data_IF_801361328692
#
_entry.id   IF_801361328692
#
_cell.length_a   1.000
_cell.length_b   1.000
_cell.length_c   1.000
_cell.angle_alpha   90.00
_cell.angle_beta   90.00
_cell.angle_gamma   90.00
#
_symmetry.space_group_name_H-M   'P 1'
#
loop_
_entity.id
_entity.type
_entity.pdbx_description
1 polymer ?
#
# COMPACT_ATOMS: atom_id res chain seq x y z
N UNK A 1 4.39 0.82 -19.74
CA UNK A 1 4.29 -0.18 -19.91
C UNK A 1 5.12 -0.42 -20.86
N UNK A 2 5.32 -0.24 -22.33
CA UNK A 2 5.88 -1.13 -23.32
C UNK A 2 7.55 -0.96 -23.05
N UNK A 3 8.07 0.45 -22.21
CA UNK A 3 9.11 1.04 -22.22
C UNK A 3 10.01 -0.43 -21.31
N UNK A 4 9.33 -1.52 -20.70
CA UNK A 4 10.17 -2.05 -20.21
C UNK A 4 9.24 -3.65 -20.20
N UNK A 5 9.88 -4.56 -20.08
CA UNK A 5 8.66 -5.91 -19.59
C UNK A 5 9.19 -6.35 -17.81
N UNK A 6 9.78 -5.99 -17.38
CA UNK A 6 10.04 -5.53 -16.30
C UNK A 6 8.81 -4.71 -15.58
N UNK A 7 8.13 -4.34 -15.66
CA UNK A 7 7.07 -3.00 -15.29
C UNK A 7 5.82 -3.78 -14.87
N UNK A 8 5.53 -4.18 -14.12
CA UNK A 8 4.20 -4.87 -13.54
C UNK A 8 2.60 -4.03 -13.69
N UNK A 9 3.20 -2.97 -12.71
CA UNK A 9 1.51 -1.99 -12.64
C UNK A 9 2.43 -0.64 -13.67
N UNK A 10 1.40 0.01 -13.52
CA UNK A 10 1.73 1.56 -14.03
C UNK A 10 0.25 2.52 -12.92
N UNK A 11 0.73 3.40 -11.87
CA UNK A 11 -0.21 4.15 -11.42
C UNK A 11 -0.25 5.61 -12.28
N UNK A 12 -1.72 5.49 -12.58
CA UNK A 12 -2.27 7.21 -12.92
C UNK A 12 -1.71 8.61 -11.82
N UNK A 13 -1.52 9.53 -12.46
CA UNK A 13 -1.76 10.19 -11.34
C UNK A 13 -3.40 10.94 -11.43
N UNK A 14 -3.70 10.45 -10.09
CA UNK A 14 -5.19 10.83 -9.66
C UNK A 14 -5.01 12.23 -9.34
N UNK A 15 -6.33 13.15 -9.84
CA UNK A 15 -6.63 14.12 -9.02
C UNK A 15 -7.90 14.24 -8.66
N UNK A 16 -8.37 14.97 -7.46
CA UNK A 16 -9.22 15.26 -6.66
C UNK A 16 -10.57 15.30 -7.58
N UNK A 17 -11.47 14.68 -7.96
CA UNK A 17 -12.65 15.34 -8.90
C UNK A 17 -13.41 16.41 -8.20
N UNK A 18 -13.31 16.88 -6.64
CA UNK A 18 -14.16 17.96 -6.23
C UNK A 18 -12.94 18.96 -6.15
N UNK A 19 -12.18 19.16 -6.61
CA UNK A 19 -10.77 20.16 -6.31
C UNK A 19 -9.76 19.87 -7.16
N UNK A 20 -9.57 20.19 -8.58
CA UNK A 20 -9.05 20.10 -9.25
C UNK A 20 -7.03 20.73 -9.34
N UNK A 21 -7.08 21.35 -8.21
CA UNK A 21 -6.04 21.76 -7.62
C UNK A 21 -5.37 20.67 -6.63
N UNK A 22 -5.94 19.28 -6.01
CA UNK A 22 -5.21 18.81 -5.26
C UNK A 22 -5.31 17.29 -5.93
N UNK A 23 -3.81 16.95 -5.45
CA UNK A 23 -3.51 15.79 -6.20
C UNK A 23 -4.50 15.01 -4.97
N UNK A 24 -4.89 13.46 -5.21
CA UNK A 24 -5.20 12.44 -4.71
C UNK A 24 -4.61 11.19 -4.31
N UNK A 25 -3.36 11.29 -5.43
CA UNK A 25 -2.67 9.57 -5.10
C UNK A 25 -1.61 9.78 -6.77
N UNK A 26 -0.36 9.91 -6.01
CA UNK A 26 0.78 9.78 -6.70
C UNK A 26 1.19 8.35 -7.22
N UNK A 27 0.52 7.57 -6.66
CA UNK A 27 1.08 5.68 -6.19
C UNK A 27 1.34 5.95 -4.91
N UNK A 28 1.43 4.53 -4.81
CA UNK A 28 1.17 4.01 -3.56
C UNK A 28 2.33 3.83 -2.23
N UNK A 29 2.64 4.31 -1.43
CA UNK A 29 3.92 3.37 -0.42
C UNK A 29 2.68 2.51 0.72
N UNK A 30 4.40 1.67 1.59
CA UNK A 30 4.51 0.75 2.57
C UNK A 30 5.45 1.56 2.97
N UNK A 31 4.99 1.26 4.66
CA UNK A 31 6.12 1.81 5.37
C UNK A 31 6.74 0.80 6.36
N UNK A 32 8.03 1.08 7.17
CA UNK A 32 8.33 -0.30 8.02
C UNK A 32 7.65 -0.36 9.41
N UNK A 33 6.56 0.74 9.57
CA UNK A 33 5.76 1.09 10.62
C UNK A 33 4.30 -0.02 10.38
N UNK A 34 4.44 -0.87 9.21
CA UNK A 34 3.12 -1.49 8.59
C UNK A 34 2.14 -0.10 8.09
N UNK A 35 2.22 0.84 7.53
CA UNK A 35 1.35 1.68 6.91
C UNK A 35 1.29 2.20 5.67
N UNK A 36 0.01 1.80 4.37
CA UNK A 36 0.36 2.47 3.61
C UNK A 36 0.04 3.38 3.40
N UNK A 37 0.61 4.48 2.70
CA UNK A 37 -0.24 5.97 2.64
C UNK A 37 0.12 6.27 0.81
N UNK A 38 -0.76 7.35 0.77
CA UNK A 38 -1.23 7.68 -1.00
C UNK A 38 -0.14 8.74 -1.09
N UNK A 39 0.63 8.36 -2.19
CA UNK A 39 2.27 9.59 -2.22
C UNK A 39 1.24 10.94 -3.24
N UNK A 40 1.33 11.95 -2.13
CA UNK A 40 1.22 13.40 -2.77
C UNK A 40 0.23 13.60 -2.13
N UNK A 41 -0.84 13.02 -1.54
CA UNK A 41 -2.22 12.86 -1.49
C UNK A 41 -2.58 14.59 -0.04
N UNK A 42 -3.27 15.51 -1.41
CA UNK A 42 -3.47 17.10 -0.46
C UNK A 42 -2.54 17.28 -0.69
N UNK A 43 -1.59 17.29 -1.63
CA UNK A 43 -0.79 18.28 -2.13
C UNK A 43 -1.07 19.22 -3.99
N UNK A 44 -0.59 20.38 -3.67
CA UNK A 44 -0.77 20.91 -5.53
C UNK A 44 -1.23 19.55 -6.58
N UNK A 45 -1.66 19.29 -7.04
CA UNK A 45 -2.20 18.67 -8.62
C UNK A 45 -0.61 19.24 -9.81
N UNK A 46 -0.20 20.42 -9.47
CA UNK A 46 1.00 20.89 -10.48
C UNK A 46 2.05 20.21 -10.25
N UNK A 47 2.04 19.81 -8.75
CA UNK A 47 3.17 18.83 -8.32
C UNK A 47 3.16 17.65 -9.01
N UNK A 48 4.45 16.76 -8.46
CA UNK A 48 4.48 15.57 -9.10
C UNK A 48 4.37 15.00 -10.45
N UNK A 49 5.21 15.70 -11.51
CA UNK A 49 5.61 15.90 -12.55
C UNK A 49 6.35 14.81 -12.97
N UNK A 50 7.36 13.98 -12.58
CA UNK A 50 8.42 12.99 -12.90
C UNK A 50 8.08 11.76 -12.32
N UNK A 51 8.28 10.84 -13.69
CA UNK A 51 8.03 9.46 -13.80
C UNK A 51 9.06 9.08 -12.87
N UNK A 52 8.34 7.73 -12.15
CA UNK A 52 9.32 7.25 -11.42
C UNK A 52 8.85 5.74 -10.74
N UNK A 53 9.41 5.14 -9.96
CA UNK A 53 9.53 3.92 -8.85
C UNK A 53 8.30 4.68 -8.06
N UNK A 54 7.87 3.30 -7.80
CA UNK A 54 6.96 3.63 -6.90
C UNK A 54 6.32 1.89 -6.11
N UNK A 55 6.33 2.27 -4.50
CA UNK A 55 5.98 0.88 -3.68
C UNK A 55 4.94 -0.03 -4.61
N UNK A 56 3.51 0.04 -5.32
CA UNK A 56 2.60 0.07 -5.68
C UNK A 56 2.01 1.08 -6.25
N UNK A 57 1.02 0.57 -7.58
CA UNK A 57 -0.04 1.46 -7.86
C UNK A 57 -1.53 1.05 -7.10
N UNK A 58 -2.01 2.08 -7.50
CA UNK A 58 -3.41 2.08 -6.35
C UNK A 58 -4.48 1.42 -7.68
N UNK A 59 -5.09 0.04 -6.91
CA UNK A 59 -5.99 -0.59 -8.19
C UNK A 59 -6.97 0.34 -8.61
N UNK A 60 -7.72 1.50 -7.83
CA UNK A 60 -8.68 2.60 -8.30
C UNK A 60 -8.00 3.06 -9.84
N UNK A 61 -6.73 3.39 -10.07
CA UNK A 61 -6.30 3.66 -11.53
C UNK A 61 -5.12 3.05 -12.27
N UNK A 62 -5.05 1.71 -12.07
CA UNK A 62 -3.89 1.37 -12.61
C UNK A 62 -3.62 0.28 -14.09
N UNK A 63 -2.97 0.04 -14.58
CA UNK A 63 -2.66 -0.69 -15.78
C UNK A 63 -1.82 -1.94 -15.06
N UNK A 64 -2.09 -2.72 -15.42
CA UNK A 64 -1.01 -4.39 -14.78
C UNK A 64 -1.03 -4.51 -15.99
N UNK A 65 0.66 -5.59 -16.03
CA UNK A 65 0.83 -6.78 -17.13
C UNK A 65 0.24 -7.93 -16.96
N UNK A 66 -0.57 -8.38 -17.82
CA UNK A 66 -1.21 -9.54 -17.35
C UNK A 66 -0.50 -11.28 -17.28
N UNK A 67 0.26 -11.16 -18.04
CA UNK A 67 1.34 -12.30 -18.23
C UNK A 67 2.16 -12.27 -16.53
N UNK A 68 2.28 -11.22 -15.71
CA UNK A 68 3.36 -11.22 -14.61
C UNK A 68 2.22 -11.89 -13.86
N UNK A 69 1.22 -11.78 -13.76
CA UNK A 69 0.20 -12.29 -12.66
C UNK A 69 0.01 -13.75 -12.46
N UNK A 70 0.79 -14.42 -13.57
CA UNK A 70 0.88 -15.91 -13.76
C UNK A 70 2.12 -16.62 -13.19
N UNK A 71 3.06 -15.63 -12.77
CA UNK A 71 4.14 -16.20 -11.96
C UNK A 71 4.43 -15.55 -10.14
N UNK A 72 3.16 -14.36 -9.91
CA UNK A 72 3.00 -13.82 -8.53
C UNK A 72 1.77 -13.79 -8.02
N UNK A 73 0.98 -14.46 -9.32
CA UNK A 73 -0.71 -14.88 -8.62
C UNK A 73 -1.82 -13.56 -8.82
N UNK A 74 -2.64 -13.70 -9.03
CA UNK A 74 -3.63 -12.65 -8.82
C UNK A 74 -3.93 -12.21 -7.32
N UNK A 75 -4.90 -10.89 -7.38
CA UNK A 75 -5.62 -10.38 -6.41
C UNK A 75 -5.92 -11.66 -5.48
N UNK A 76 -5.46 -11.55 -4.06
CA UNK A 76 -6.03 -12.69 -3.05
C UNK A 76 -7.87 -11.99 -2.52
N UNK A 77 -8.52 -12.87 -3.17
CA UNK A 77 -10.08 -12.95 -2.61
C UNK A 77 -9.91 -12.16 -0.91
N UNK A 78 -8.93 -13.17 -0.04
CA UNK A 78 -9.21 -13.08 1.11
C UNK A 78 -8.84 -11.65 1.77
N UNK A 79 -8.18 -10.70 0.85
CA UNK A 79 -8.63 -9.01 1.10
C UNK A 79 -9.98 -8.32 0.93
N UNK A 80 -10.64 -8.93 -0.30
CA UNK A 80 -11.98 -8.15 -0.23
C UNK A 80 -11.73 -7.20 -0.60
N UNK A 81 -11.62 -6.17 -0.48
CA UNK A 81 -11.45 -4.48 -0.24
C UNK A 81 -10.15 -4.04 0.31
N UNK A 82 -9.64 -3.22 0.06
CA UNK A 82 -8.05 -2.72 0.39
C UNK A 82 -7.08 -3.43 1.32
N UNK A 83 -5.52 -2.53 0.27
CA UNK A 83 -4.59 -3.38 0.76
C UNK A 83 -3.96 -4.84 -0.42
N UNK A 84 -5.36 -4.72 -1.32
CA UNK A 84 -5.30 -6.20 -2.35
C UNK A 84 -4.29 -5.37 -3.09
N UNK A 85 -3.96 -4.44 -3.80
CA UNK A 85 -3.30 -3.49 -4.91
C UNK A 85 -1.57 -3.56 -4.14
N UNK A 86 -1.38 -3.48 -2.44
CA UNK A 86 -0.04 -3.83 -1.86
C UNK A 86 0.30 -4.41 -1.62
N UNK A 87 -0.61 -5.88 -1.50
CA UNK A 87 0.19 -7.12 -1.68
C UNK A 87 0.43 -7.75 -2.95
N UNK A 88 -0.31 -7.06 -3.96
CA UNK A 88 0.05 -7.59 -5.63
C UNK A 88 1.36 -7.10 -6.09
N UNK A 89 1.29 -5.59 -5.92
CA UNK A 89 2.61 -5.01 -5.75
C UNK A 89 3.98 -5.36 -4.78
N UNK A 90 3.88 -5.42 -3.96
CA UNK A 90 4.49 -6.47 -3.09
C UNK A 90 5.18 -7.42 -3.47
N UNK A 91 4.40 -8.39 -4.04
CA UNK A 91 4.74 -9.73 -4.75
C UNK A 91 5.35 -9.72 -6.06
N UNK A 92 5.17 -8.49 -7.01
CA UNK A 92 5.93 -8.36 -7.98
C UNK A 92 6.95 -7.57 -7.25
N UNK A 93 7.58 -7.00 -6.44
CA UNK A 93 8.97 -6.42 -6.23
C UNK A 93 9.28 -7.64 -5.42
N UNK A 94 9.19 -8.72 -4.59
CA UNK A 94 9.63 -9.90 -4.15
C UNK A 94 9.93 -10.71 -5.70
N UNK A 95 9.37 -10.52 -6.55
CA UNK A 95 9.73 -11.22 -8.19
C UNK A 95 10.58 -10.08 -8.84
N UNK A 96 11.15 -9.08 -8.78
CA UNK A 96 12.76 -8.39 -9.42
C UNK A 96 11.57 -7.24 -10.61
N UNK A 97 9.93 -7.24 -10.15
CA UNK A 97 8.94 -6.76 -11.27
C UNK A 97 8.87 -4.76 -10.62
N UNK A 98 8.69 -4.09 -11.05
CA UNK A 98 8.68 -2.59 -10.56
C UNK A 98 7.30 -1.90 -11.22
N UNK A 99 6.76 -1.20 -10.26
CA UNK A 99 5.69 -0.26 -10.16
C UNK A 99 5.61 0.94 -10.20
N UNK A 100 5.51 1.46 -11.49
CA UNK A 100 5.51 2.96 -11.96
C UNK A 100 4.85 3.64 -11.81
N UNK A 101 4.79 5.28 -11.76
CA UNK A 101 4.07 6.21 -11.50
C UNK A 101 4.15 7.03 -13.16
N UNK A 102 2.93 6.91 -13.87
CA UNK A 102 2.71 8.06 -14.54
C UNK A 102 2.62 9.11 -14.63
N UNK A 103 2.95 10.07 -14.88
CA UNK A 103 1.98 11.74 -14.65
C UNK A 103 1.77 11.88 -15.73
N UNK A 104 2.06 11.78 -16.72
CA UNK A 104 1.26 11.86 -18.19
C UNK A 104 -0.02 11.04 -18.03
N UNK A 105 -0.36 10.04 -17.27
CA UNK A 105 -2.05 9.39 -17.12
C UNK A 105 -2.54 9.60 -16.02
N UNK A 106 -3.61 11.02 -16.35
CA UNK A 106 -3.96 11.32 -15.21
C UNK A 106 -5.36 11.00 -15.34
N UNK A 107 -6.38 10.98 -13.94
CA UNK A 107 -7.55 10.42 -13.67
C UNK A 107 -7.96 11.04 -12.51
N UNK A 108 -9.19 11.35 -12.84
CA UNK A 108 -10.22 12.64 -12.01
C UNK A 108 -10.96 11.65 -11.20
N UNK A 109 -10.48 11.65 -9.57
CA UNK A 109 -10.97 10.58 -8.95
C UNK A 109 -12.14 11.18 -7.64
N UNK A 110 -13.34 10.70 -7.49
CA UNK A 110 -14.61 11.12 -6.39
C UNK A 110 -14.15 10.88 -5.29
N UNK A 111 -13.07 9.97 -5.02
CA UNK A 111 -12.79 9.32 -3.75
C UNK A 111 -13.78 9.09 -2.53
N UNK A 112 -13.83 7.58 -2.10
CA UNK A 112 -14.66 7.25 -1.60
C UNK A 112 -16.51 6.98 -1.87
N UNK A 113 -17.08 7.48 -3.16
CA UNK A 113 -17.59 7.10 -3.68
C UNK A 113 -18.72 6.12 -3.44
N UNK A 114 -18.06 4.78 -3.82
CA UNK A 114 -18.57 3.08 -2.82
C UNK A 114 -18.46 3.61 -1.59
N UNK A 115 -18.07 3.70 -0.67
CA UNK A 115 -17.85 3.62 0.52
C UNK A 115 -18.24 4.64 1.88
N UNK A 116 -18.95 6.05 0.54
CA UNK A 116 -19.48 7.04 1.83
C UNK A 116 -18.11 8.07 2.51
N UNK A 117 -17.43 7.79 3.95
CA UNK A 117 -16.71 8.26 4.18
C UNK A 117 -15.37 7.84 4.44
N UNK A 118 -14.35 9.22 4.50
CA UNK A 118 -12.79 8.68 4.67
C UNK A 118 -13.16 7.80 5.79
N UNK A 119 -13.60 7.30 6.91
CA UNK A 119 -13.35 6.71 7.68
C UNK A 119 -14.50 6.00 8.35
N UNK A 120 -14.97 4.72 8.34
CA UNK A 120 -15.70 4.26 8.74
C UNK A 120 -15.99 2.73 9.53
N UNK A 121 -16.40 1.95 10.57
CA UNK A 121 -16.36 0.72 11.00
C UNK A 121 -15.54 -0.12 9.92
N UNK A 122 -16.42 -0.06 8.77
CA UNK A 122 -16.03 -1.40 7.70
C UNK A 122 -14.61 -1.07 6.96
N UNK A 123 -14.59 0.14 6.56
CA UNK A 123 -13.05 0.28 5.90
C UNK A 123 -12.12 0.68 7.49
N UNK A 124 -12.05 0.83 8.33
CA UNK A 124 -11.22 0.49 9.44
C UNK A 124 -10.62 -0.79 9.81
N UNK A 125 -11.95 -1.71 9.76
CA UNK A 125 -11.87 -2.76 10.35
C UNK A 125 -10.70 -4.07 9.16
N UNK A 126 -11.69 -3.67 7.97
CA UNK A 126 -10.97 -4.15 6.90
C UNK A 126 -9.46 -3.99 6.61
N UNK A 127 -9.48 -2.60 6.65
CA UNK A 127 -7.34 -2.33 6.02
C UNK A 127 -7.03 -2.97 7.43
N UNK A 128 -7.59 -2.81 8.81
CA UNK A 128 -6.95 -3.26 10.09
C UNK A 128 -6.20 -4.78 9.80
N UNK A 129 -7.22 -5.58 9.33
CA UNK A 129 -7.29 -7.07 9.04
C UNK A 129 -6.40 -7.50 7.73
N UNK A 130 -6.56 -6.70 6.77
CA UNK A 130 -5.96 -6.78 5.48
C UNK A 130 -4.01 -6.90 6.04
N UNK A 131 -4.38 -5.44 6.39
CA UNK A 131 -2.59 -4.90 6.74
C UNK A 131 -1.85 -6.41 7.90
N UNK A 132 -2.44 -7.10 8.75
CA UNK A 132 -1.68 -8.17 9.15
C UNK A 132 -1.49 -9.32 8.31
N UNK A 133 -2.72 -9.24 6.96
CA UNK A 133 -2.87 -10.43 5.80
C UNK A 133 -1.34 -10.35 5.52
N UNK A 134 -1.52 -8.76 4.83
CA UNK A 134 -0.21 -8.35 3.90
C UNK A 134 1.25 -8.84 4.66
N UNK A 135 1.49 -8.35 6.16
CA UNK A 135 2.88 -8.41 6.49
C UNK A 135 2.99 -10.11 6.52
N UNK A 136 1.88 -11.08 6.75
CA UNK A 136 2.01 -13.04 7.10
C UNK A 136 2.56 -12.88 5.79
N UNK A 137 1.74 -12.60 5.15
CA UNK A 137 1.78 -13.26 3.21
C UNK A 137 3.13 -13.00 2.37
N UNK A 138 3.31 -11.54 2.83
CA UNK A 138 4.43 -11.32 2.05
C UNK A 138 6.55 -11.61 2.50
N UNK A 139 5.82 -10.94 3.74
CA UNK A 139 7.42 -10.85 4.85
C UNK A 139 7.76 -12.20 5.14
N UNK A 140 8.95 -12.71 4.83
CA UNK A 140 9.61 -13.73 5.35
C UNK A 140 9.75 -13.49 6.85
N UNK A 141 9.89 -15.02 7.27
CA UNK A 141 9.42 -14.97 9.09
C UNK A 141 11.12 -13.74 9.96
N UNK A 142 12.46 -14.12 9.33
CA UNK A 142 13.50 -12.78 9.58
C UNK A 142 12.99 -11.43 9.45
N UNK A 143 12.16 -11.07 8.49
CA UNK A 143 11.82 -9.87 8.02
C UNK A 143 10.87 -9.37 9.21
N UNK A 144 9.68 -10.23 9.29
CA UNK A 144 8.51 -9.70 9.99
C UNK A 144 9.18 -10.07 11.85
N UNK A 145 10.54 -10.54 12.11
CA UNK A 145 11.01 -11.04 13.29
C UNK A 145 11.61 -9.07 14.06
N UNK A 146 12.55 -8.34 12.80
CA UNK A 146 13.50 -7.70 12.48
C UNK A 146 12.23 -6.02 12.72
N UNK A 147 11.40 -6.46 11.68
CA UNK A 147 10.70 -5.43 11.49
C UNK A 147 9.28 -5.20 12.82
N UNK A 148 9.46 -6.53 13.92
CA UNK A 148 8.06 -6.34 14.77
C UNK A 148 8.31 -5.35 15.77
N UNK A 149 9.55 -4.35 16.04
CA UNK A 149 9.61 -3.69 17.36
C UNK A 149 8.73 -2.06 16.27
N UNK A 150 8.92 -2.01 15.00
CA UNK A 150 8.52 -0.83 14.12
C UNK A 150 7.01 -1.16 13.87
N UNK A 151 6.56 -2.32 13.71
CA UNK A 151 5.63 -2.44 13.14
C UNK A 151 4.33 -2.62 14.40
N UNK A 152 4.85 -3.04 16.05
CA UNK A 152 4.13 -3.19 16.79
C UNK A 152 3.95 -1.39 17.46
N UNK A 153 4.91 -0.66 16.84
CA UNK A 153 4.75 0.80 17.05
C UNK A 153 4.04 1.52 16.13
N UNK A 154 3.77 1.12 14.91
CA UNK A 154 2.84 1.09 13.89
C UNK A 154 1.26 0.97 14.72
N UNK A 155 1.28 -0.03 14.94
CA UNK A 155 -0.14 -0.43 15.43
C UNK A 155 -0.92 0.26 16.59
N UNK A 156 0.56 0.72 17.40
CA UNK A 156 0.02 1.66 18.80
C UNK A 156 -0.72 2.62 18.08
N UNK A 157 0.54 3.22 17.14
CA UNK A 157 0.11 4.94 16.89
C UNK A 157 -1.19 4.81 16.50
N UNK A 158 -1.61 3.66 15.67
CA UNK A 158 -2.81 3.85 14.49
C UNK A 158 -3.68 3.67 15.45
N UNK A 159 -3.68 2.82 16.56
CA UNK A 159 -4.65 2.26 17.57
C UNK A 159 -5.06 3.89 18.35
N UNK A 160 -4.18 4.36 18.97
CA UNK A 160 -4.24 5.91 19.50
C UNK A 160 -5.04 7.08 18.59
N UNK A 161 -5.23 7.00 17.58
CA UNK A 161 -5.57 7.88 16.61
C UNK A 161 -6.84 7.41 16.35
N UNK A 162 -7.42 5.80 16.01
CA UNK A 162 -8.66 5.52 15.68
C UNK A 162 -9.67 5.42 16.82
N UNK A 163 -8.56 5.79 18.53
CA UNK A 163 -9.54 5.95 19.73
C UNK A 163 -9.65 7.51 20.10
N UNK A 164 -9.02 8.30 19.37
CA UNK A 164 -9.63 9.27 19.18
C UNK A 164 -10.65 9.91 18.45
N UNK A 165 -10.86 9.22 17.46
CA UNK A 165 -11.69 9.23 16.08
C UNK A 165 -13.25 8.68 16.39
N UNK A 166 -12.90 7.64 17.74
CA UNK A 166 -14.22 6.77 17.70
C UNK A 166 -14.42 5.26 17.37
N UNK A 167 -12.98 4.66 16.39
CA UNK A 167 -13.09 3.43 15.91
C UNK A 167 -12.02 2.61 16.66
N UNK A 168 -11.51 2.86 17.54
CA UNK A 168 -10.58 1.69 18.05
C UNK A 168 -11.29 0.75 18.37
N UNK A 169 -12.40 0.34 18.89
CA UNK A 169 -12.88 -1.28 18.46
C UNK A 169 -12.85 -1.73 17.07
N UNK A 170 -13.43 -1.40 16.11
CA UNK A 170 -13.24 -1.83 14.88
C UNK A 170 -11.84 -1.98 14.71
N UNK A 171 -10.81 -1.02 14.99
CA UNK A 171 -9.56 -1.18 14.87
C UNK A 171 -9.00 -2.91 15.13
N UNK A 172 -9.18 -2.84 16.83
CA UNK A 172 -8.65 -3.95 17.06
C UNK A 172 -9.45 -5.37 17.08
N UNK A 173 -10.83 -5.22 16.55
CA UNK A 173 -11.42 -6.51 15.63
C UNK A 173 -10.67 -6.54 14.37
N UNK A 174 -10.42 -5.78 13.68
CA UNK A 174 -9.73 -5.75 12.52
C UNK A 174 -8.20 -6.67 12.86
N UNK A 175 -7.46 -6.57 13.33
CA UNK A 175 -6.39 -6.63 13.87
C UNK A 175 -6.63 -8.41 14.17
N UNK A 176 -7.11 -8.26 15.46
CA UNK A 176 -7.55 -9.70 16.21
C UNK A 176 -8.21 -11.09 14.88
N UNK A 177 -8.96 -10.35 13.92
CA UNK A 177 -9.28 -11.51 12.89
C UNK A 177 -8.63 -11.41 12.23
N UNK A 178 -7.27 -10.57 11.16
CA UNK A 178 -6.80 -10.36 10.96
C UNK A 178 -5.26 -11.77 11.18
N UNK A 179 -5.31 -11.68 12.55
CA UNK A 179 -4.30 -12.92 13.21
C UNK A 179 -4.66 -14.35 13.24
N UNK A 180 -6.44 -14.23 13.42
CA UNK A 180 -6.90 -14.95 13.38
C UNK A 180 -6.80 -15.93 12.36
N UNK A 181 -7.21 -15.47 10.72
CA UNK A 181 -7.30 -16.09 9.52
C UNK A 181 -6.07 -16.03 8.94
N UNK A 182 -4.93 -15.51 9.56
CA UNK A 182 -3.64 -15.99 8.80
C UNK A 182 -3.41 -17.54 8.18
N UNK A 183 -3.69 -18.33 9.32
CA UNK A 183 -3.57 -19.86 8.31
C UNK A 183 -4.65 -19.70 7.29
N UNK A 184 -5.78 -19.41 6.94
CA UNK A 184 -5.95 -19.61 5.78
C UNK A 184 -5.33 -18.99 4.28
N UNK A 185 -4.19 -18.03 4.19
CA UNK A 185 -3.45 -17.42 3.58
C UNK A 185 -2.50 -18.23 3.11
N UNK A 186 -1.98 -18.10 1.98
CA UNK A 186 -1.45 -18.98 0.62
C UNK A 186 0.11 -17.63 0.98
N UNK A 187 0.84 -17.79 2.14
CA UNK A 187 2.33 -17.42 2.33
C UNK A 187 3.26 -17.00 0.88
N UNK A 188 3.86 -16.40 0.76
CA UNK A 188 4.77 -16.25 -0.08
C UNK A 188 5.83 -16.93 0.00
N UNK A 189 6.41 -18.57 -0.63
CA UNK A 189 7.35 -18.73 -0.35
C UNK A 189 8.57 -18.15 -0.68
N UNK A 190 9.61 -18.31 1.07
CA UNK A 190 10.79 -17.24 0.07
C UNK A 190 11.74 -18.35 -0.68
N UNK A 191 12.53 -17.47 -1.46
CA UNK A 191 13.24 -18.18 -2.51
C UNK A 191 14.80 -17.22 -2.21
N UNK A 192 15.81 -17.88 -1.60
CA UNK A 192 17.30 -17.27 -1.84
C UNK A 192 17.30 -16.49 -3.19
N UNK A 193 16.99 -16.74 -4.11
CA UNK A 193 17.63 -15.74 -5.87
C UNK A 193 17.02 -14.37 -5.45
N UNK A 194 15.75 -14.56 -4.39
CA UNK A 194 15.13 -12.99 -4.39
C UNK A 194 15.64 -12.42 -3.40
N UNK A 195 16.89 -12.79 -2.74
CA UNK A 195 16.65 -12.16 -1.30
C UNK A 195 17.71 -10.50 -1.52
N UNK A 196 18.29 -10.26 -2.68
CA UNK A 196 18.11 -8.69 -3.03
C UNK A 196 16.88 -8.06 -3.68
N UNK A 197 16.04 -8.91 -3.87
CA UNK A 197 15.01 -8.10 -3.85
C UNK A 197 14.21 -7.49 -2.41
N UNK A 198 14.13 -8.86 -1.83
CA UNK A 198 13.86 -8.41 0.17
C UNK A 198 14.56 -7.55 0.32
N UNK A 199 15.88 -7.47 0.33
CA UNK A 199 16.65 -6.14 0.63
C UNK A 199 16.56 -4.81 0.46
N UNK A 200 15.94 -4.61 -0.81
CA UNK A 200 15.78 -3.51 -1.62
C UNK A 200 14.58 -2.48 -1.04
N UNK A 201 13.51 -4.15 -1.02
CA UNK A 201 12.46 -4.15 -0.35
C UNK A 201 12.44 -3.22 1.35
N UNK A 202 13.00 -3.86 1.87
CA UNK A 202 13.73 -3.72 3.68
C UNK A 202 14.28 -2.02 3.23
N UNK A 203 14.68 -1.37 2.56
CA UNK A 203 15.44 -0.14 2.51
C UNK A 203 14.19 0.41 2.01
N UNK A 204 13.77 0.26 1.38
CA UNK A 204 12.55 0.79 0.58
C UNK A 204 11.48 1.17 2.14
N UNK A 205 10.51 0.62 2.99
CA UNK A 205 9.96 0.81 3.79
C UNK A 205 10.52 1.49 4.73
N UNK A 206 11.93 1.36 5.08
CA UNK A 206 12.71 2.70 5.80
C UNK A 206 12.30 3.86 4.75
N UNK A 207 12.93 3.88 3.62
CA UNK A 207 12.76 5.32 2.59
C UNK A 207 11.63 6.00 2.84
N UNK A 208 10.35 5.06 2.26
CA UNK A 208 8.93 5.23 2.40
C UNK A 208 8.29 5.84 3.30
N UNK A 209 8.91 5.28 5.55
CA UNK A 209 8.98 6.00 6.52
C UNK A 209 9.27 7.63 6.90
N UNK A 210 10.55 7.57 5.67
CA UNK A 210 10.24 8.82 6.10
C UNK A 210 9.61 10.27 5.17
N UNK A 211 9.29 9.61 3.65
CA UNK A 211 9.12 10.27 2.65
C UNK A 211 7.40 10.61 2.85
N UNK A 212 6.62 9.25 4.35
CA UNK A 212 5.59 9.50 4.79
C UNK A 212 5.52 10.95 5.82
N UNK A 213 6.39 10.84 6.55
CA UNK A 213 6.72 11.94 7.20
C UNK A 213 7.29 13.43 6.91
N UNK A 214 7.69 13.00 5.75
CA UNK A 214 7.87 14.64 4.96
C UNK A 214 6.34 14.99 4.56
N UNK A 215 5.17 14.45 3.65
CA UNK A 215 4.23 14.35 2.97
C UNK A 215 3.54 14.75 4.39
N UNK A 216 3.52 14.05 5.23
CA UNK A 216 2.33 14.42 6.33
C UNK A 216 2.61 16.19 6.91
N UNK A 217 3.74 16.04 7.22
CA UNK A 217 4.70 17.96 7.16
C UNK A 217 3.97 18.98 6.24
N UNK A 218 4.42 18.41 5.10
CA UNK A 218 4.07 19.36 3.72
C UNK A 218 2.05 19.96 3.87
N UNK A 219 2.05 18.83 4.38
CA UNK A 219 0.45 19.10 4.52
C UNK A 219 0.07 19.77 5.69
N UNK A 220 0.71 20.05 6.80
CA UNK A 220 -0.14 20.95 8.04
C UNK A 220 0.89 22.30 8.18
N UNK A 221 1.44 22.15 6.89
CA UNK A 221 2.42 23.86 7.30
C UNK A 221 1.38 24.66 6.18
#
# INVERSE_FOLDING_TARGET
MEKSDNIFSVSSKMISYHDRDILDDAGDGYTILGWQYQRGVGQSSKGYTKECDVFTACAGAALYRRNIFNKIGVFDEMHFAYMEDIDVGYRARINGYRNVYCPKAIVYHIGSATSGSKYNSFKVKLAARNNIFLIYKNMPALQIIINSPSIILGLLIKYMFFKKIGFAKDYKDGIKEGIRKTYKLKKVCYKPENLNNYIRIELELIVNTFEYVFDYVKRHI
#
